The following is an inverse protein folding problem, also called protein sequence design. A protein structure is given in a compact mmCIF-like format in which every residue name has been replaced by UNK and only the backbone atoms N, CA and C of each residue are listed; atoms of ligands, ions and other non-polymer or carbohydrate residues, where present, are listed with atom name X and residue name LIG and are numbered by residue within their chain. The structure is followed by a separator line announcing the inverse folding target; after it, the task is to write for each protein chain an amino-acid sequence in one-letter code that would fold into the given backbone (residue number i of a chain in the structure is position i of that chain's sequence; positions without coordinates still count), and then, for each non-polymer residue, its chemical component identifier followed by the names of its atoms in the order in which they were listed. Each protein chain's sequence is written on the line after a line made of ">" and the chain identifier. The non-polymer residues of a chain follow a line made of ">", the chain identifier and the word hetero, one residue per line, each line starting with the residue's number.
data_IF_621875876461
#
_entry.id   IF_621875876461
#
_cell.length_a   1.000
_cell.length_b   1.000
_cell.length_c   1.000
_cell.angle_alpha   90.00
_cell.angle_beta   90.00
_cell.angle_gamma   90.00
#
_symmetry.space_group_name_H-M   'P 1'
#
loop_
_entity.id
_entity.type
_entity.pdbx_description
1 polymer ?
#
# COMPACT_ATOMS: atom_id res chain seq x y z
N UNK A 1 -10.33 -22.86 1.07
CA UNK A 1 -9.37 -22.75 1.82
C UNK A 1 -9.22 -21.66 2.47
N UNK A 2 -9.33 -21.63 3.92
CA UNK A 2 -9.82 -20.96 5.37
C UNK A 2 -8.19 -19.77 5.31
N UNK A 3 -8.80 -18.85 4.92
CA UNK A 3 -8.64 -17.42 5.40
C UNK A 3 -8.17 -17.29 6.16
N UNK A 4 -6.62 -16.81 7.45
CA UNK A 4 -6.47 -16.56 8.61
C UNK A 4 -7.56 -15.49 8.71
N UNK A 5 -8.80 -15.09 10.50
CA UNK A 5 -9.41 -14.60 9.66
C UNK A 5 -8.31 -13.21 10.99
N UNK A 6 -8.09 -12.58 9.88
CA UNK A 6 -6.88 -11.17 10.51
C UNK A 6 -8.42 -10.04 10.37
N UNK A 7 -8.77 -9.48 11.56
CA UNK A 7 -9.55 -8.57 12.00
C UNK A 7 -9.25 -7.23 11.07
N UNK A 8 -10.79 -6.51 10.70
CA UNK A 8 -11.11 -5.40 9.99
C UNK A 8 -9.78 -4.54 10.44
N UNK A 9 -9.49 -4.34 11.28
CA UNK A 9 -8.99 -2.94 11.92
C UNK A 9 -7.50 -3.24 11.40
N UNK A 10 -7.01 -4.52 11.72
CA UNK A 10 -5.48 -5.00 11.00
C UNK A 10 -5.63 -4.55 9.66
N UNK A 11 -6.57 -5.23 8.96
CA UNK A 11 -6.64 -5.40 7.30
C UNK A 11 -6.41 -3.90 7.28
N UNK A 12 -7.21 -2.75 7.42
CA UNK A 12 -7.51 -1.59 7.01
C UNK A 12 -5.98 -0.62 7.58
N UNK A 13 -5.13 -0.87 9.17
CA UNK A 13 -4.09 -0.71 8.83
C UNK A 13 -2.81 -0.96 7.85
N UNK A 14 -2.75 -2.72 7.53
CA UNK A 14 -1.76 -3.17 6.89
C UNK A 14 -2.29 -2.24 5.13
N UNK A 15 -3.74 -2.36 4.86
CA UNK A 15 -3.66 -1.09 3.57
C UNK A 15 -3.03 -0.01 3.86
N UNK A 16 -3.40 0.39 4.54
CA UNK A 16 -2.71 2.08 4.82
C UNK A 16 -1.24 2.12 4.92
N UNK A 17 -0.54 1.43 5.48
CA UNK A 17 0.60 0.84 5.44
C UNK A 17 1.46 0.65 3.69
N UNK A 18 0.49 -0.11 2.91
CA UNK A 18 0.89 -0.10 1.67
C UNK A 18 0.61 0.85 1.10
N UNK A 19 -0.86 1.55 1.21
CA UNK A 19 -0.83 2.82 0.35
C UNK A 19 0.34 4.20 0.87
N UNK A 20 0.84 4.14 1.88
CA UNK A 20 1.92 5.34 2.19
C UNK A 20 3.29 4.64 2.05
N UNK A 21 3.27 3.31 1.33
CA UNK A 21 4.50 3.13 0.85
C UNK A 21 4.72 3.48 -0.32
N UNK A 22 3.05 3.06 -1.10
CA UNK A 22 2.92 2.84 -2.82
C UNK A 22 3.17 4.11 -3.15
N UNK A 23 2.44 5.50 -2.36
CA UNK A 23 3.30 7.05 -2.77
C UNK A 23 4.13 6.88 -2.51
N UNK A 24 5.72 6.45 -1.64
CA UNK A 24 6.15 7.00 -1.10
C UNK A 24 7.33 6.40 -2.01
N UNK A 25 7.10 5.80 -3.22
CA UNK A 25 8.17 4.97 -3.84
C UNK A 25 8.87 5.60 -4.62
N UNK A 26 8.22 7.12 -5.36
CA UNK A 26 9.44 8.07 -5.90
C UNK A 26 10.18 9.05 -5.01
N UNK A 27 9.38 9.48 -3.69
CA UNK A 27 9.62 10.27 -2.94
C UNK A 27 9.06 11.38 -2.66
N UNK A 28 8.52 11.67 -3.51
CA UNK A 28 6.90 12.90 -4.01
C UNK A 28 5.87 12.39 -4.02
N UNK A 29 5.14 12.96 -2.68
CA UNK A 29 3.73 12.76 -2.71
C UNK A 29 2.76 14.17 -3.77
N UNK A 30 2.44 13.73 -4.35
CA UNK A 30 1.66 14.58 -5.18
C UNK A 30 0.33 14.83 -5.01
N UNK A 31 -0.82 15.75 -5.50
CA UNK A 31 -2.13 15.79 -4.99
C UNK A 31 -2.84 14.98 -5.19
N UNK A 32 -3.05 14.16 -6.35
CA UNK A 32 -3.78 12.66 -6.34
C UNK A 32 -3.58 11.39 -5.19
N UNK A 33 -2.56 11.69 -5.03
CA UNK A 33 -1.42 10.56 -3.88
C UNK A 33 -2.18 11.59 -2.26
N UNK A 34 -1.92 12.90 -2.55
CA UNK A 34 -2.68 13.12 -0.93
C UNK A 34 -4.17 12.81 -0.89
N UNK A 35 -4.87 12.59 -2.30
CA UNK A 35 -6.11 12.50 -2.30
C UNK A 35 -6.76 11.23 -1.68
N UNK A 36 -6.35 10.00 -2.16
CA UNK A 36 -6.06 8.76 -2.15
C UNK A 36 -6.14 8.71 -0.63
N UNK A 37 -4.85 9.13 0.46
CA UNK A 37 -4.81 9.63 1.44
C UNK A 37 -5.73 9.76 2.68
N UNK A 38 -6.72 10.61 2.34
CA UNK A 38 -7.81 11.12 2.45
C UNK A 38 -8.92 10.73 1.97
N UNK A 39 -8.89 9.47 1.14
CA UNK A 39 -10.15 8.67 0.23
C UNK A 39 -10.34 8.23 1.84
N UNK A 40 -8.88 7.39 1.72
CA UNK A 40 -8.60 6.03 3.03
C UNK A 40 -9.19 6.58 4.38
N UNK A 41 -8.87 7.68 4.72
CA UNK A 41 -9.56 8.06 5.93
C UNK A 41 -10.92 8.35 6.31
N UNK A 42 -11.89 8.34 5.25
CA UNK A 42 -13.70 8.99 5.05
C UNK A 42 -13.45 7.75 4.49
N UNK A 43 -13.44 6.40 3.45
CA UNK A 43 -13.68 5.28 3.73
C UNK A 43 -13.59 4.86 4.85
N UNK A 44 -12.54 4.69 6.01
CA UNK A 44 -12.51 3.70 7.11
C UNK A 44 -12.70 4.51 8.27
N UNK A 45 -13.69 5.32 7.98
CA UNK A 45 -14.19 6.30 9.00
C UNK A 45 -15.17 5.51 9.56
N UNK A 46 -16.25 4.68 9.53
CA UNK A 46 -17.16 3.78 10.45
C UNK A 46 -16.60 2.93 11.12
N UNK A 47 -15.13 2.27 10.64
CA UNK A 47 -14.18 1.37 11.72
C UNK A 47 -14.28 2.01 12.99
N UNK A 48 -14.34 3.62 13.09
CA UNK A 48 -13.96 4.02 14.58
C UNK A 48 -14.94 3.54 15.57
N UNK A 49 -16.12 2.95 15.45
CA UNK A 49 -16.71 2.30 16.42
C UNK A 49 -15.74 1.39 17.02
N UNK A 50 -14.55 0.75 16.72
CA UNK A 50 -13.89 -0.37 17.37
C UNK A 50 -12.40 0.77 18.01
N UNK A 51 -12.44 0.63 19.16
CA UNK A 51 -11.63 1.42 20.33
C UNK A 51 -10.04 1.29 19.45
N UNK A 52 -9.66 0.42 19.30
CA UNK A 52 -8.32 0.18 18.94
C UNK A 52 -8.28 0.99 17.31
N UNK A 53 -8.97 1.10 16.76
CA UNK A 53 -9.28 1.78 15.26
C UNK A 53 -9.16 3.19 15.33
N UNK A 54 -10.03 3.48 16.36
CA UNK A 54 -10.18 4.74 16.68
C UNK A 54 -8.71 5.40 17.43
N UNK A 55 -8.11 4.59 17.79
CA UNK A 55 -6.74 5.32 18.28
C UNK A 55 -5.88 5.33 16.99
N UNK A 56 -5.97 4.93 16.13
CA UNK A 56 -5.10 4.74 15.20
C UNK A 56 -5.43 6.10 14.12
N UNK A 57 -6.87 5.87 13.92
CA UNK A 57 -7.53 6.89 13.17
C UNK A 57 -7.48 8.44 13.82
N UNK A 58 -7.52 8.67 14.98
CA UNK A 58 -7.31 9.75 15.67
C UNK A 58 -5.84 10.39 15.46
N UNK A 59 -4.76 9.50 15.26
CA UNK A 59 -3.30 10.01 15.26
C UNK A 59 -3.27 10.09 13.84
N UNK A 60 -3.47 9.19 12.68
CA UNK A 60 -3.35 9.58 11.57
C UNK A 60 -3.83 10.97 10.80
N UNK A 61 -5.49 11.01 11.26
CA UNK A 61 -6.06 12.02 10.62
C UNK A 61 -5.88 13.66 10.48
N UNK A 62 -5.46 13.91 12.00
CA UNK A 62 -4.81 15.23 12.11
C UNK A 62 -3.05 15.45 11.03
N UNK A 63 -2.68 14.39 10.74
CA UNK A 63 -1.77 14.46 10.04
C UNK A 63 -1.95 14.96 8.46
N UNK A 64 -2.84 14.20 7.53
CA UNK A 64 -3.25 13.91 6.59
C UNK A 64 -4.07 15.43 6.57
N UNK A 65 -4.84 15.81 7.37
CA UNK A 65 -5.61 16.86 7.46
C UNK A 65 -4.81 18.33 7.56
N UNK A 66 -3.95 18.72 7.50
CA UNK A 66 -2.87 19.66 7.19
C UNK A 66 -2.82 20.33 6.48
N UNK A 67 -3.06 19.72 5.53
CA UNK A 67 -2.75 20.25 3.92
C UNK A 67 -1.73 19.53 3.03
N UNK A 68 -0.67 19.53 3.93
CA UNK A 68 0.65 18.89 3.07
C UNK A 68 1.11 17.45 3.73
N UNK A 69 1.68 16.94 2.56
CA UNK A 69 2.43 15.50 3.03
C UNK A 69 3.85 15.74 2.75
N UNK A 70 4.50 15.94 3.76
CA UNK A 70 5.96 15.60 3.35
C UNK A 70 6.91 14.49 3.95
N UNK A 71 8.12 14.41 3.47
CA UNK A 71 8.56 13.18 4.08
C UNK A 71 8.70 12.82 5.90
N UNK A 72 8.66 13.87 6.48
CA UNK A 72 8.56 13.71 7.97
C UNK A 72 7.42 13.00 7.81
N UNK A 73 6.38 13.48 7.64
CA UNK A 73 3.98 13.31 8.19
C UNK A 73 4.36 11.76 7.37
N UNK A 74 5.42 11.44 6.50
CA UNK A 74 5.27 10.01 6.26
C UNK A 74 6.30 8.87 6.89
N UNK A 75 7.17 9.35 7.31
CA UNK A 75 7.72 8.57 8.57
C UNK A 75 7.16 8.74 9.79
N UNK A 76 6.32 9.35 9.90
CA UNK A 76 5.68 10.03 11.35
C UNK A 76 4.30 8.68 10.95
N UNK A 77 3.53 8.89 9.98
CA UNK A 77 2.35 7.66 9.80
C UNK A 77 3.09 6.47 9.89
N UNK A 78 3.95 6.30 8.79
CA UNK A 78 4.77 4.60 9.35
C UNK A 78 4.78 4.22 10.55
N UNK A 79 5.85 5.43 11.51
CA UNK A 79 5.89 5.44 12.57
C UNK A 79 4.68 4.60 13.65
N UNK A 80 3.43 5.59 13.09
CA UNK A 80 2.40 5.20 14.06
C UNK A 80 1.80 3.80 13.66
N UNK A 81 2.06 3.01 12.26
CA UNK A 81 1.34 2.05 12.09
C UNK A 81 2.05 0.57 12.46
N UNK A 82 3.40 0.74 12.07
CA UNK A 82 3.86 0.18 13.17
C UNK A 82 4.08 -0.15 14.19
N UNK A 83 3.92 0.72 14.74
CA UNK A 83 3.39 0.68 16.78
C UNK A 83 2.11 0.00 16.27
N UNK A 84 0.90 0.41 16.07
CA UNK A 84 -0.22 -0.03 16.05
C UNK A 84 -0.19 -1.45 15.65
N UNK A 85 0.51 -1.95 14.88
CA UNK A 85 0.49 -3.29 14.14
C UNK A 85 1.14 -4.57 15.13
N UNK A 86 2.34 -3.67 15.81
CA UNK A 86 3.04 -4.63 16.79
C UNK A 86 2.03 -4.09 18.05
N UNK A 87 1.19 -3.29 18.71
CA UNK A 87 0.68 -3.59 19.56
C UNK A 87 -0.74 -4.92 19.05
N UNK A 88 -1.00 -4.84 18.11
CA UNK A 88 -2.07 -5.69 17.44
C UNK A 88 -1.42 -7.45 17.55
N UNK A 89 -0.34 -7.42 17.81
CA UNK A 89 0.67 -8.58 17.35
C UNK A 89 0.11 -9.24 16.07
N UNK A 90 0.37 -8.17 14.72
CA UNK A 90 0.02 -8.39 13.63
C UNK A 90 1.52 -8.18 12.62
N UNK A 91 2.39 -7.95 12.97
CA UNK A 91 4.27 -7.86 12.43
C UNK A 91 4.12 -9.19 12.07
N UNK A 92 4.01 -10.23 12.25
CA UNK A 92 4.37 -11.63 12.19
C UNK A 92 3.07 -12.31 11.34
N UNK A 93 2.35 -11.55 10.45
CA UNK A 93 0.94 -12.43 10.37
C UNK A 93 1.29 -12.28 8.90
N UNK A 94 1.20 -13.17 8.02
CA UNK A 94 1.74 -13.44 6.93
C UNK A 94 0.39 -12.62 5.89
N UNK A 95 -0.74 -13.06 5.98
CA UNK A 95 -1.80 -12.48 5.36
C UNK A 95 -1.98 -10.86 5.30
N UNK A 96 -1.27 -10.28 6.31
CA UNK A 96 -1.07 -8.42 6.59
C UNK A 96 -0.28 -8.41 5.30
N UNK A 97 0.38 -9.16 4.55
CA UNK A 97 1.41 -9.08 3.03
C UNK A 97 0.52 -8.54 2.17
N UNK A 98 -0.89 -9.63 2.44
CA UNK A 98 -1.57 -9.37 1.42
C UNK A 98 -2.29 -8.04 1.05
N UNK A 99 -2.79 -7.39 2.27
CA UNK A 99 -3.24 -6.67 2.58
C UNK A 99 -2.65 -5.24 2.22
N UNK A 100 -1.27 -5.20 2.71
CA UNK A 100 -0.25 -4.49 2.02
C UNK A 100 -0.30 -4.21 0.57
N UNK A 101 0.06 -4.99 -0.05
CA UNK A 101 0.15 -5.54 -1.23
C UNK A 101 -0.92 -4.29 -2.02
N UNK A 102 -2.10 -5.38 -1.77
CA UNK A 102 -3.11 -3.99 -2.10
C UNK A 102 -3.08 -2.38 -1.65
N UNK A 103 -2.95 -1.94 -0.59
CA UNK A 103 -2.24 -1.24 -0.68
C UNK A 103 -1.14 -0.17 -1.17
N UNK A 104 0.08 -0.79 -1.88
CA UNK A 104 1.29 -0.50 -2.54
C UNK A 104 0.25 -0.18 -3.81
N UNK A 105 -1.07 -0.80 -4.53
CA UNK A 105 -0.88 -0.81 -5.71
C UNK A 105 -2.33 0.67 -5.83
N UNK A 106 -2.91 0.25 -4.56
CA UNK A 106 -3.49 1.60 -4.47
C UNK A 106 -2.64 2.86 -4.27
N UNK A 107 -1.86 2.94 -4.07
CA UNK A 107 -0.79 4.18 -3.81
C UNK A 107 0.34 4.15 -5.16
N UNK A 108 0.31 2.75 -5.92
CA UNK A 108 0.70 3.49 -7.14
C UNK A 108 0.01 3.83 -8.49
N UNK A 109 -1.24 3.39 -8.34
CA UNK A 109 -2.54 4.00 -9.19
C UNK A 109 -3.08 5.66 -8.36
N UNK A 110 -2.39 6.03 -7.37
CA UNK A 110 -2.88 7.49 -6.95
C UNK A 110 -2.29 8.15 -7.83
N UNK A 111 -0.65 7.78 -7.71
CA UNK A 111 0.03 8.86 -8.94
C UNK A 111 -0.33 9.32 -10.31
N UNK A 112 -1.29 7.92 -10.57
CA UNK A 112 -2.22 8.19 -12.07
C UNK A 112 -1.09 7.49 -13.18
N UNK A 113 -0.12 7.76 -13.42
CA UNK A 113 1.46 7.76 -14.06
C UNK A 113 2.61 6.75 -13.71
N UNK A 114 2.38 5.17 -13.87
CA UNK A 114 3.34 4.01 -13.30
C UNK A 114 4.78 4.90 -14.04
N UNK A 115 5.83 4.70 -13.39
CA UNK A 115 7.15 4.90 -14.04
C UNK A 115 8.47 3.69 -13.36
N UNK A 116 9.74 3.58 -13.83
CA UNK A 116 10.17 2.81 -14.05
C UNK A 116 10.79 2.63 -12.65
N UNK A 117 10.81 3.53 -11.61
CA UNK A 117 11.35 3.66 -10.19
C UNK A 117 10.59 3.01 -9.21
N UNK A 118 9.17 3.46 -9.46
CA UNK A 118 8.08 2.70 -8.66
C UNK A 118 8.25 1.25 -8.61
N UNK A 119 8.57 0.66 -9.92
CA UNK A 119 8.67 -0.68 -10.27
C UNK A 119 9.69 -1.16 -10.09
N UNK A 120 10.82 -0.43 -10.26
CA UNK A 120 12.26 -0.69 -9.77
C UNK A 120 11.69 -1.34 -7.98
N UNK A 121 11.81 -0.06 -7.56
CA UNK A 121 11.12 0.24 -5.82
C UNK A 121 10.14 -1.38 -5.59
N UNK A 122 9.17 -1.74 -6.00
CA UNK A 122 8.26 -2.47 -6.12
C UNK A 122 9.22 -3.82 -5.80
N UNK A 123 9.92 -4.23 -7.05
CA UNK A 123 10.33 -5.20 -7.55
C UNK A 123 11.31 -5.65 -6.04
N UNK A 124 12.24 -4.39 -5.89
CA UNK A 124 13.20 -4.97 -4.65
C UNK A 124 12.39 -5.15 -3.28
N UNK A 125 10.81 -4.47 -2.91
CA UNK A 125 9.97 -5.09 -1.94
C UNK A 125 9.66 -6.58 -2.34
N UNK A 126 9.55 -7.05 -3.60
CA UNK A 126 8.68 -8.62 -4.00
C UNK A 126 10.08 -9.40 -3.39
N UNK A 127 11.52 -9.35 -4.29
CA UNK A 127 12.32 -9.55 -3.49
C UNK A 127 12.65 -9.93 -2.15
N UNK A 128 12.60 -9.09 -1.50
CA UNK A 128 12.74 -8.95 0.63
C UNK A 128 11.15 -9.56 0.76
N UNK A 129 10.20 -10.47 -0.16
CA UNK A 129 9.20 -10.98 0.30
C UNK A 129 8.98 -12.51 -0.25
N UNK A 130 9.95 -12.80 -0.81
CA UNK A 130 10.14 -13.87 -1.93
C UNK A 130 9.35 -15.15 -1.48
N UNK A 131 9.13 -14.67 -0.16
CA UNK A 131 8.04 -16.68 0.72
C UNK A 131 7.13 -16.31 -0.33
N UNK A 132 6.27 -15.23 -0.47
CA UNK A 132 5.17 -14.99 -1.26
C UNK A 132 5.19 -14.71 -2.91
N UNK A 133 6.05 -15.40 -3.29
CA UNK A 133 6.55 -15.64 -4.87
C UNK A 133 5.84 -16.83 -5.55
N UNK A 134 5.18 -17.78 -4.83
CA UNK A 134 4.15 -19.13 -5.12
C UNK A 134 2.53 -18.88 -4.82
N UNK A 135 2.14 -17.24 -4.49
CA UNK A 135 1.00 -17.01 -3.87
C UNK A 135 0.37 -15.93 -4.98
N UNK A 136 -0.69 -16.17 -5.70
CA UNK A 136 -1.37 -15.37 -6.34
C UNK A 136 -1.43 -14.01 -4.98
N UNK A 137 -2.34 -12.96 -5.61
CA UNK A 137 -1.45 -12.67 -6.91
C UNK A 137 0.18 -12.22 -7.00
N UNK A 138 0.64 -12.65 -6.10
CA UNK A 138 2.32 -12.00 -6.18
C UNK A 138 3.23 -12.75 -7.34
N UNK A 139 2.52 -13.97 -7.65
CA UNK A 139 3.31 -14.82 -8.21
C UNK A 139 3.45 -14.05 -9.67
N UNK A 140 1.82 -14.27 -10.33
CA UNK A 140 1.91 -12.92 -11.81
C UNK A 140 2.43 -11.78 -11.55
N UNK A 141 2.54 -11.09 -10.02
CA UNK A 141 2.85 -9.89 -10.41
C UNK A 141 4.48 -10.04 -10.63
N UNK A 142 5.09 -11.01 -9.79
CA UNK A 142 6.56 -10.57 -9.54
C UNK A 142 6.94 -11.55 -11.39
N UNK A 143 6.14 -12.23 -12.18
CA UNK A 143 6.23 -12.15 -13.64
C UNK A 143 6.17 -10.81 -14.43
N UNK A 144 4.98 -10.26 -13.93
CA UNK A 144 4.75 -9.23 -15.16
C UNK A 144 6.23 -7.78 -14.74
N UNK A 145 6.54 -7.54 -13.11
CA UNK A 145 7.29 -6.73 -12.95
C UNK A 145 8.64 -7.25 -13.81
N UNK A 146 9.24 -8.53 -14.04
CA UNK A 146 10.37 -9.16 -14.59
C UNK A 146 10.37 -8.75 -15.82
N UNK A 147 9.32 -8.97 -16.48
CA UNK A 147 8.94 -8.36 -17.99
C UNK A 147 9.24 -7.31 -18.08
N UNK A 148 8.18 -6.13 -17.36
CA UNK A 148 8.56 -4.89 -17.87
C UNK A 148 9.68 -4.13 -17.12
N UNK A 149 10.50 -4.47 -16.59
CA UNK A 149 11.85 -4.24 -16.23
C UNK A 149 13.05 -4.94 -17.34
N UNK A 150 13.30 -5.54 -18.08
CA UNK A 150 13.83 -6.51 -19.00
C UNK A 150 14.43 -5.46 -19.68
N UNK A 151 13.80 -4.55 -20.06
CA UNK A 151 14.66 -3.58 -20.63
C UNK A 151 15.36 -2.21 -20.54
N UNK A 152 14.68 -2.27 -18.66
CA UNK A 152 15.34 -1.14 -17.69
C UNK A 152 14.50 0.01 -17.37
N UNK A 153 13.03 0.03 -18.45
CA UNK A 153 12.72 1.23 -18.66
C UNK A 153 11.06 0.77 -18.91
N UNK A 154 10.43 1.39 -18.06
CA UNK A 154 8.70 1.72 -18.06
C UNK A 154 8.23 1.98 -19.51
N UNK A 155 7.76 1.76 -20.67
CA UNK A 155 7.17 2.50 -21.58
C UNK A 155 5.79 2.44 -20.94
N UNK A 156 4.64 3.65 -21.99
CA UNK A 156 3.30 3.52 -22.07
C UNK A 156 2.64 2.24 -22.11
N UNK A 157 2.99 1.31 -22.90
CA UNK A 157 2.28 0.22 -23.02
C UNK A 157 2.23 -1.37 -21.87
N UNK A 158 3.28 -1.25 -21.20
CA UNK A 158 3.61 -1.73 -20.16
C UNK A 158 3.08 -0.64 -19.11
N UNK A 159 3.08 0.50 -18.98
CA UNK A 159 2.35 1.29 -17.87
C UNK A 159 0.86 0.78 -17.61
N UNK A 160 0.21 0.98 -18.95
CA UNK A 160 -0.72 0.62 -18.80
C UNK A 160 -1.78 -0.59 -18.66
N UNK A 161 -0.17 -2.23 -18.80
CA UNK A 161 -0.53 -3.21 -18.65
C UNK A 161 -0.64 -3.41 -17.64
N UNK A 162 0.45 -2.84 -15.79
CA UNK A 162 0.66 -2.52 -14.97
C UNK A 162 -0.55 -1.88 -14.31
N UNK A 163 -1.35 -0.48 -15.03
CA UNK A 163 -2.46 -0.23 -14.48
C UNK A 163 -3.77 -0.92 -14.17
N UNK A 164 -3.36 -1.73 -15.65
CA UNK A 164 -4.75 -2.76 -15.39
C UNK A 164 -4.91 -4.11 -14.55
N UNK A 165 -3.52 -4.48 -14.17
CA UNK A 165 -3.31 -5.36 -13.53
C UNK A 165 -3.18 -4.98 -11.87
N UNK A 166 -3.20 -4.08 -11.31
CA UNK A 166 -3.25 -3.27 -10.16
C UNK A 166 -4.71 -3.16 -10.19
N UNK A 167 -5.05 -2.73 -10.82
CA UNK A 167 -6.50 -2.19 -11.12
C UNK A 167 -7.82 -2.93 -10.17
N UNK A 168 -7.50 -4.36 -11.06
CA UNK A 168 -8.32 -5.60 -10.60
C UNK A 168 -8.28 -6.33 -9.50
N UNK A 169 -6.80 -5.59 -8.66
CA UNK A 169 -6.79 -6.36 -7.20
C UNK A 169 -7.11 -5.26 -6.53
N UNK A 170 -7.73 -3.88 -6.62
CA UNK A 170 -7.96 -2.62 -5.88
C UNK A 170 -9.54 -2.43 -5.79
N UNK A 171 -10.12 -2.67 -6.97
CA UNK A 171 -11.38 -3.15 -6.76
C UNK A 171 -12.17 -3.87 -6.87
N UNK A 172 -11.58 -5.27 -5.87
CA UNK A 172 -11.87 -6.57 -5.61
C UNK A 172 -12.01 -6.89 -4.11
#
# INVERSE_FOLDING_TARGET
>A
MNTPNISETKKAAFQLAGLIYGISLDGIVDRNEYLALKSWCGEFEPLCEQDEFQKLHSRIKPIIDDGKINSEEIEEIKMILNQFLDEMDALSEEDGKLYFLNGIFKGILASGDINTYEMYRLNQWLEKNSSLKNTPPFSELFGIIQSVLEDKSVDDEEAKKLKSYFSKWVEG
#
